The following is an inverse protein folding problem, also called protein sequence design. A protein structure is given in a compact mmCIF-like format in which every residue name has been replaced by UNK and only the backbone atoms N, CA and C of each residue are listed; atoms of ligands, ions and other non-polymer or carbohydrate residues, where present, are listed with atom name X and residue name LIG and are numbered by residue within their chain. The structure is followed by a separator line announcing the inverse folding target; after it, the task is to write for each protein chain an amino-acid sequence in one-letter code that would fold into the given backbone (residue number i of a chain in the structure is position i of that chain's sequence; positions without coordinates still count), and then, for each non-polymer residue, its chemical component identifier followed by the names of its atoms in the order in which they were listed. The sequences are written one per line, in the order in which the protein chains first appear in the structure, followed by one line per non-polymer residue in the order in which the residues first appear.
data_IF_156532615578
#
_entry.id   IF_156532615578
#
_cell.length_a   1.000
_cell.length_b   1.000
_cell.length_c   1.000
_cell.angle_alpha   90.00
_cell.angle_beta   90.00
_cell.angle_gamma   90.00
#
_symmetry.space_group_name_H-M   'P 1'
#
loop_
_entity.id
_entity.type
_entity.pdbx_description
1 polymer ?
#
# COMPACT_ATOMS: atom_id res chain seq x y z
N UNK A 1 -8.07 -18.91 -37.71
CA UNK A 1 -9.08 -17.74 -37.12
C UNK A 1 -7.84 -16.79 -36.56
N UNK A 2 -7.78 -15.82 -36.04
CA UNK A 2 -6.58 -14.28 -35.27
C UNK A 2 -7.38 -14.74 -33.90
N UNK A 3 -6.98 -15.00 -33.24
CA UNK A 3 -7.45 -14.92 -31.59
C UNK A 3 -6.94 -13.14 -31.08
N UNK A 4 -8.33 -12.93 -30.79
CA UNK A 4 -8.19 -11.19 -30.13
C UNK A 4 -6.97 -11.01 -28.88
N UNK A 5 -5.66 -10.33 -29.07
CA UNK A 5 -5.06 -9.97 -28.39
C UNK A 5 -5.41 -8.61 -27.24
N UNK A 6 -5.63 -9.73 -26.20
CA UNK A 6 -5.62 -8.53 -25.02
C UNK A 6 -4.70 -7.67 -24.74
N UNK A 7 -5.32 -6.34 -25.00
CA UNK A 7 -4.81 -5.47 -24.70
C UNK A 7 -3.82 -5.03 -23.22
N UNK A 8 -2.39 -4.65 -23.66
CA UNK A 8 -1.82 -4.63 -22.09
C UNK A 8 -1.32 -3.35 -22.56
N UNK A 9 -0.95 -2.63 -21.24
CA UNK A 9 -0.21 -0.80 -21.25
C UNK A 9 0.83 -0.65 -20.69
N UNK A 10 1.76 -0.11 -21.05
CA UNK A 10 2.63 0.34 -19.92
C UNK A 10 2.35 1.71 -19.14
N UNK A 11 2.71 1.76 -18.14
CA UNK A 11 2.39 3.22 -17.11
C UNK A 11 3.14 3.79 -17.89
N UNK A 12 2.26 5.35 -18.01
CA UNK A 12 2.76 6.54 -18.37
C UNK A 12 3.60 7.19 -17.35
N UNK A 13 4.33 7.96 -17.72
CA UNK A 13 5.67 8.59 -16.85
C UNK A 13 4.87 9.33 -15.91
N UNK A 14 4.10 10.00 -15.95
CA UNK A 14 3.12 10.67 -15.04
C UNK A 14 2.67 9.93 -13.93
N UNK A 15 2.41 9.09 -14.28
CA UNK A 15 1.21 7.86 -13.25
C UNK A 15 2.75 6.88 -12.58
N UNK A 16 4.01 6.65 -13.19
CA UNK A 16 4.99 6.04 -12.63
C UNK A 16 5.11 7.05 -11.32
N UNK A 17 5.78 8.28 -11.35
CA UNK A 17 6.28 8.91 -10.92
C UNK A 17 5.50 9.97 -9.61
N UNK A 18 3.63 10.03 -9.92
CA UNK A 18 3.02 9.88 -8.83
C UNK A 18 3.28 8.90 -7.63
N UNK A 19 3.22 7.34 -8.17
CA UNK A 19 3.13 6.96 -7.90
C UNK A 19 4.78 6.44 -6.69
N UNK A 20 5.60 6.99 -7.52
CA UNK A 20 6.78 7.25 -7.00
C UNK A 20 7.19 7.97 -5.87
N UNK A 21 6.75 8.85 -5.91
CA UNK A 21 6.36 9.85 -4.61
C UNK A 21 5.58 9.89 -3.73
N UNK A 22 4.67 9.29 -3.97
CA UNK A 22 3.66 8.61 -2.83
C UNK A 22 4.58 7.44 -1.74
N UNK A 23 5.17 6.39 -2.76
CA UNK A 23 5.78 5.47 -1.83
C UNK A 23 6.81 5.84 -1.10
N UNK A 24 7.38 7.04 -1.45
CA UNK A 24 8.81 7.38 -0.87
C UNK A 24 7.95 8.03 0.33
N UNK A 25 7.39 9.15 0.21
CA UNK A 25 6.80 9.63 1.16
C UNK A 25 5.96 8.93 2.24
N UNK A 26 5.25 8.11 1.79
CA UNK A 26 4.90 6.40 3.24
C UNK A 26 6.35 5.90 3.10
N UNK A 27 7.22 5.45 3.12
CA UNK A 27 8.23 4.93 3.16
C UNK A 27 8.88 5.57 4.41
N UNK A 28 9.03 7.29 4.49
CA UNK A 28 9.43 8.44 5.21
C UNK A 28 8.56 8.16 6.31
N UNK A 29 7.17 8.58 6.49
CA UNK A 29 6.39 8.55 7.68
C UNK A 29 6.05 6.90 8.78
N UNK A 30 6.66 6.04 7.21
CA UNK A 30 6.88 4.63 8.17
C UNK A 30 7.86 4.13 9.07
N UNK A 31 9.17 4.88 8.60
CA UNK A 31 9.96 5.21 9.58
C UNK A 31 9.78 5.77 10.37
N UNK A 32 9.13 6.93 10.33
CA UNK A 32 8.84 7.60 11.89
C UNK A 32 7.61 6.88 12.67
N UNK A 33 7.09 6.11 12.05
CA UNK A 33 6.11 5.25 12.87
C UNK A 33 6.75 4.76 14.03
N UNK A 34 7.74 3.73 13.29
CA UNK A 34 8.90 2.36 13.58
C UNK A 34 9.48 2.55 14.98
N UNK A 35 10.19 4.10 14.53
CA UNK A 35 11.26 4.81 15.85
C UNK A 35 10.07 5.04 16.78
N UNK A 36 8.96 5.27 16.57
CA UNK A 36 8.09 5.94 17.86
C UNK A 36 8.36 4.81 19.24
N UNK A 37 8.41 3.60 19.34
CA UNK A 37 8.02 2.74 20.25
C UNK A 37 9.59 2.43 20.83
N UNK A 38 10.86 2.82 20.31
CA UNK A 38 12.00 3.14 20.53
C UNK A 38 12.59 4.69 21.46
N UNK A 39 11.63 5.72 20.61
CA UNK A 39 12.32 6.99 21.25
C UNK A 39 11.45 7.25 22.29
N UNK A 40 9.61 6.70 22.32
CA UNK A 40 9.15 7.48 23.59
C UNK A 40 8.87 6.43 24.43
N UNK A 41 9.20 5.27 24.56
CA UNK A 41 9.18 4.28 25.26
C UNK A 41 7.51 3.68 25.53
N UNK A 42 7.34 2.45 26.52
CA UNK A 42 6.39 2.09 26.82
C UNK A 42 5.24 3.27 27.59
N UNK A 43 4.25 3.65 27.19
CA UNK A 43 3.65 4.73 28.04
C UNK A 43 2.89 3.33 29.42
N UNK A 44 3.46 3.66 30.44
CA UNK A 44 2.89 2.58 31.54
C UNK A 44 1.21 3.17 32.18
N UNK A 45 0.97 3.47 31.81
CA UNK A 45 -0.63 4.31 31.72
C UNK A 45 -1.23 3.89 31.17
N UNK A 46 -1.31 3.37 29.70
CA UNK A 46 -1.84 2.74 28.57
C UNK A 46 -1.83 1.27 28.75
N UNK A 47 -1.25 0.63 29.60
CA UNK A 47 -0.87 -0.86 29.73
C UNK A 47 -1.81 -1.25 30.89
N UNK A 48 -2.74 -2.46 30.43
CA UNK A 48 -3.55 -3.25 31.09
C UNK A 48 -3.03 -3.32 32.69
N UNK A 49 -4.32 -2.75 33.84
CA UNK A 49 -3.64 -2.94 35.33
C UNK A 49 -3.02 -4.38 35.76
N UNK A 50 -3.24 -5.60 35.17
CA UNK A 50 -2.51 -6.62 35.35
C UNK A 50 -1.12 -6.73 34.76
N UNK A 51 -0.81 -6.09 34.04
CA UNK A 51 0.75 -5.93 33.28
C UNK A 51 1.23 -5.08 34.48
N UNK A 52 0.52 -4.00 34.88
CA UNK A 52 1.17 -2.35 35.24
C UNK A 52 1.86 -2.22 36.63
N UNK A 53 0.91 -3.76 37.68
CA UNK A 53 1.39 -4.06 38.88
C UNK A 53 2.74 -4.96 39.01
N UNK A 54 2.93 -5.50 37.89
CA UNK A 54 3.97 -7.14 37.75
C UNK A 54 4.81 -6.75 37.04
N UNK A 55 6.45 -6.48 37.64
CA UNK A 55 7.67 -5.73 36.44
C UNK A 55 7.96 -6.94 35.73
N UNK A 56 7.81 -8.47 35.87
CA UNK A 56 8.24 -9.49 35.16
C UNK A 56 7.64 -9.27 34.16
N UNK A 57 6.33 -9.16 33.96
CA UNK A 57 5.01 -8.86 33.11
C UNK A 57 5.56 -7.85 31.78
N UNK A 58 5.67 -6.89 32.34
CA UNK A 58 5.98 -5.41 32.16
C UNK A 58 7.66 -5.69 31.15
N UNK A 59 8.43 -6.49 31.02
CA UNK A 59 9.46 -6.71 30.39
C UNK A 59 8.71 -8.08 29.10
N UNK A 60 8.50 -8.92 29.23
CA UNK A 60 7.67 -9.58 28.51
C UNK A 60 6.83 -9.02 27.60
N UNK A 61 5.91 -8.42 27.73
CA UNK A 61 4.94 -7.10 27.12
C UNK A 61 6.04 -6.09 26.15
N UNK A 62 7.31 -6.07 26.91
CA UNK A 62 8.15 -5.01 26.00
C UNK A 62 8.66 -5.42 24.80
N UNK A 63 9.26 -6.93 25.28
CA UNK A 63 9.78 -7.97 23.98
C UNK A 63 8.51 -7.90 23.22
N UNK A 64 7.67 -8.39 23.45
CA UNK A 64 6.69 -9.08 22.07
C UNK A 64 5.99 -7.92 21.95
N UNK A 65 5.87 -6.44 22.36
CA UNK A 65 5.61 -5.27 21.60
C UNK A 65 6.88 -4.98 20.76
N UNK A 66 8.23 -4.92 21.25
CA UNK A 66 9.05 -4.64 20.38
C UNK A 66 9.29 -5.98 18.98
N UNK A 67 8.79 -7.02 19.28
CA UNK A 67 9.03 -7.81 18.40
C UNK A 67 8.18 -7.52 17.22
N UNK A 68 6.37 -7.45 17.76
CA UNK A 68 5.39 -7.42 17.03
C UNK A 68 5.93 -6.16 15.85
N UNK A 69 6.33 -4.55 16.34
CA UNK A 69 7.22 -3.74 15.75
C UNK A 69 7.68 -3.72 15.02
N UNK A 70 8.58 -4.54 15.17
CA UNK A 70 9.75 -5.11 14.08
C UNK A 70 9.41 -6.21 13.02
N UNK A 71 8.95 -6.69 13.31
CA UNK A 71 7.90 -7.91 12.22
C UNK A 71 7.06 -7.15 11.81
N UNK A 72 6.21 -6.31 11.71
CA UNK A 72 5.19 -5.12 11.30
C UNK A 72 5.72 -4.29 10.13
N UNK A 73 7.17 -3.58 11.11
CA UNK A 73 8.00 -3.07 10.08
C UNK A 73 8.72 -3.45 8.60
N UNK A 74 9.06 -4.88 9.02
CA UNK A 74 9.99 -5.93 8.37
C UNK A 74 8.72 -6.50 6.37
N UNK A 75 7.41 -6.57 7.43
CA UNK A 75 6.27 -6.84 6.62
C UNK A 75 5.99 -5.73 5.74
N UNK A 76 5.63 -4.43 6.04
CA UNK A 76 5.35 -3.56 5.21
C UNK A 76 6.62 -2.86 4.55
N UNK A 77 7.71 -2.85 4.88
CA UNK A 77 8.71 -2.71 4.15
C UNK A 77 9.16 -3.86 2.87
N UNK A 78 9.15 -4.89 3.03
CA UNK A 78 8.57 -5.96 1.80
C UNK A 78 8.00 -5.09 0.89
N UNK A 79 6.67 -5.03 1.41
CA UNK A 79 5.37 -4.89 0.38
C UNK A 79 6.08 -3.39 -0.30
N UNK A 80 6.09 -2.44 0.19
CA UNK A 80 6.87 -1.37 -0.49
C UNK A 80 8.00 -1.56 -1.61
N UNK A 81 8.72 -2.45 -0.93
CA UNK A 81 10.05 -2.55 -2.07
C UNK A 81 9.17 -3.81 -3.11
N UNK A 82 8.60 -5.11 -2.93
CA UNK A 82 8.10 -5.28 -3.77
C UNK A 82 7.17 -4.31 -4.80
N UNK A 83 6.42 -3.39 -4.34
CA UNK A 83 5.43 -2.80 -5.13
C UNK A 83 6.38 -2.28 -6.37
N UNK A 84 7.46 -1.00 -5.44
CA UNK A 84 8.62 -0.61 -5.97
C UNK A 84 9.30 -1.24 -7.76
N UNK A 85 9.74 -2.68 -6.88
CA UNK A 85 10.19 -3.39 -7.73
C UNK A 85 9.20 -3.71 -9.11
N UNK A 86 7.73 -4.18 -8.97
CA UNK A 86 6.82 -3.88 -9.64
C UNK A 86 6.59 -2.91 -10.57
N UNK A 87 6.55 -1.53 -10.32
CA UNK A 87 6.39 -0.67 -10.48
C UNK A 87 7.49 -0.27 -11.59
N UNK A 88 8.68 -0.61 -11.39
CA UNK A 88 9.60 -0.40 -12.15
C UNK A 88 10.10 -0.97 -13.27
N UNK A 89 9.28 -2.85 -12.98
CA UNK A 89 9.55 -3.39 -14.08
C UNK A 89 7.96 -3.57 -15.12
N UNK A 90 7.14 -2.90 -14.48
CA UNK A 90 5.88 -1.81 -15.41
C UNK A 90 6.40 -0.62 -16.04
N UNK A 91 7.35 0.24 -15.81
CA UNK A 91 7.91 0.84 -16.56
C UNK A 91 8.54 0.43 -17.56
N UNK A 92 9.78 -0.73 -17.90
CA UNK A 92 10.44 -0.69 -18.57
C UNK A 92 10.30 -2.42 -19.35
N UNK A 93 9.91 -3.14 -18.83
CA UNK A 93 9.72 -4.89 -19.53
C UNK A 93 8.42 -5.23 -19.31
N UNK A 94 7.23 -4.90 -18.25
CA UNK A 94 6.14 -5.64 -18.60
C UNK A 94 5.17 -4.60 -18.75
N UNK A 95 3.51 -5.10 -18.85
CA UNK A 95 2.42 -4.76 -19.11
C UNK A 95 1.75 -5.02 -17.98
N UNK A 96 1.03 -3.82 -17.51
CA UNK A 96 -0.10 -4.20 -16.40
C UNK A 96 -1.66 -4.96 -17.27
N UNK A 97 -1.84 -5.62 -15.82
CA UNK A 97 -3.17 -6.17 -15.93
C UNK A 97 -4.17 -5.73 -15.41
N UNK A 98 -5.58 -6.28 -15.04
CA UNK A 98 -6.22 -6.15 -14.11
C UNK A 98 -5.74 -6.82 -12.35
N UNK A 99 -5.11 -7.44 -12.41
CA UNK A 99 -4.68 -8.21 -11.50
C UNK A 99 -3.96 -7.56 -10.75
N UNK A 100 -2.78 -6.82 -11.26
CA UNK A 100 -2.30 -6.15 -10.70
C UNK A 100 -2.50 -4.79 -9.70
N UNK A 101 -3.45 -4.06 -11.03
CA UNK A 101 -4.52 -3.02 -10.43
C UNK A 101 -4.89 -3.21 -8.66
N UNK A 102 -5.54 -4.72 -9.23
CA UNK A 102 -6.86 -4.84 -7.65
C UNK A 102 -5.76 -5.64 -6.74
N UNK A 103 -4.45 -6.25 -6.44
CA UNK A 103 -3.85 -7.13 -5.80
C UNK A 103 -3.17 -5.77 -5.21
N UNK A 104 -3.09 -4.79 -5.33
CA UNK A 104 -1.89 -3.49 -5.35
C UNK A 104 -3.32 -2.43 -3.90
N UNK A 105 -4.03 -2.28 -4.93
CA UNK A 105 -5.69 -1.33 -4.15
C UNK A 105 -5.63 -2.42 -2.67
N UNK A 106 -5.90 -3.49 -2.51
CA UNK A 106 -6.55 -4.47 -1.44
C UNK A 106 -5.22 -4.44 -0.51
N UNK A 107 -4.28 -4.32 -0.84
CA UNK A 107 -2.75 -4.20 -0.06
C UNK A 107 -2.83 -2.97 0.41
N UNK A 108 -2.70 -1.76 0.02
CA UNK A 108 -2.56 -0.55 0.05
C UNK A 108 -4.17 0.21 0.43
N UNK A 109 -4.96 -0.48 0.70
CA UNK A 109 -6.38 -0.59 1.32
C UNK A 109 -6.17 -0.79 3.25
N UNK A 110 -5.63 -2.20 2.90
CA UNK A 110 -5.18 -2.90 4.63
C UNK A 110 -4.06 -1.99 5.00
N UNK A 111 -3.56 -1.50 4.45
CA UNK A 111 -1.87 -0.55 4.68
C UNK A 111 -2.60 0.83 5.67
N UNK A 112 -3.68 1.41 5.09
CA UNK A 112 -5.03 2.31 5.31
C UNK A 112 -4.97 1.99 6.76
N UNK A 113 -5.70 0.96 7.04
CA UNK A 113 -6.50 0.96 8.48
C UNK A 113 -5.11 0.44 9.59
N UNK A 114 -4.08 0.07 9.19
CA UNK A 114 -2.74 -0.69 10.11
C UNK A 114 -2.71 -0.13 11.40
N UNK A 115 -2.41 1.52 11.08
CA UNK A 115 -2.20 2.04 12.39
C UNK A 115 -2.95 1.94 13.61
N UNK A 116 -4.86 1.52 13.07
CA UNK A 116 -5.56 2.13 14.01
C UNK A 116 -6.08 0.17 14.40
N UNK A 117 -5.41 -0.96 14.10
CA UNK A 117 -6.13 -2.01 14.73
C UNK A 117 -6.02 -2.53 16.20
N UNK A 118 -5.06 -1.83 16.27
CA UNK A 118 -5.39 -2.05 17.62
C UNK A 118 -5.72 -1.02 18.59
N UNK A 119 -6.83 -0.55 18.14
CA UNK A 119 -8.07 0.67 18.59
C UNK A 119 -6.96 2.22 19.32
N UNK A 120 -7.50 3.05 18.71
CA UNK A 120 -7.84 4.60 18.63
C UNK A 120 -7.01 5.04 20.40
N UNK A 121 -7.81 4.14 21.25
CA UNK A 121 -7.78 4.24 22.99
C UNK A 121 -6.74 3.89 23.58
N UNK A 122 -5.97 3.31 23.13
CA UNK A 122 -4.56 2.88 23.44
C UNK A 122 -3.41 3.58 23.13
N UNK A 123 -3.36 4.52 22.00
CA UNK A 123 -2.50 4.94 21.36
C UNK A 123 -2.57 6.34 22.10
N UNK A 124 -1.41 7.19 21.70
CA UNK A 124 -0.95 8.37 22.68
C UNK A 124 -0.89 9.50 21.20
N UNK A 125 -1.66 10.72 21.38
CA UNK A 125 -1.56 11.76 20.48
C UNK A 125 -0.65 11.90 19.38
N UNK A 126 0.57 11.93 19.24
CA UNK A 126 1.85 11.74 18.72
C UNK A 126 1.37 10.39 17.56
N UNK A 127 1.12 9.51 18.32
CA UNK A 127 1.01 8.06 17.33
C UNK A 127 -0.27 8.30 16.33
N UNK A 128 -1.12 8.53 17.00
CA UNK A 128 -2.52 8.87 16.33
C UNK A 128 -2.19 10.14 15.06
N UNK A 129 -1.59 10.90 15.14
CA UNK A 129 -1.21 12.17 14.18
C UNK A 129 -0.46 11.27 12.59
N UNK A 130 0.52 10.30 13.29
CA UNK A 130 1.66 9.74 12.57
C UNK A 130 0.86 8.60 11.70
N UNK A 131 0.09 7.78 12.59
CA UNK A 131 -0.84 7.02 12.20
C UNK A 131 -1.74 7.67 10.96
N UNK A 132 -2.59 8.72 11.19
CA UNK A 132 -3.33 9.14 10.30
C UNK A 132 -2.88 9.84 9.22
N UNK A 133 -1.19 10.21 9.17
CA UNK A 133 -0.84 10.57 8.10
C UNK A 133 -0.55 9.18 7.22
N UNK A 134 -0.43 8.34 7.82
CA UNK A 134 -0.03 6.53 7.13
C UNK A 134 -1.47 6.45 6.23
N UNK A 135 -2.63 6.62 6.89
CA UNK A 135 -3.82 5.96 6.33
C UNK A 135 -3.86 7.21 4.98
N UNK A 136 -4.23 8.73 5.15
CA UNK A 136 -4.49 9.55 4.26
C UNK A 136 -3.41 8.99 3.06
N UNK A 137 -2.13 9.02 3.37
CA UNK A 137 -0.82 8.45 2.15
C UNK A 137 -1.08 7.29 1.57
N UNK A 138 -1.65 6.25 2.71
CA UNK A 138 -2.22 4.75 1.42
C UNK A 138 -3.31 5.26 0.90
N UNK A 139 -4.59 5.73 1.63
CA UNK A 139 -5.45 5.58 0.75
C UNK A 139 -5.85 6.57 -0.78
N UNK A 140 -4.33 7.85 -0.28
CA UNK A 140 -4.22 8.61 -1.79
C UNK A 140 -3.87 7.82 -3.32
N UNK A 141 -2.94 6.19 -2.70
CA UNK A 141 -2.47 5.60 -3.79
C UNK A 141 -3.35 4.76 -3.95
N UNK A 142 -4.36 4.39 -2.87
CA UNK A 142 -5.38 3.57 -3.65
C UNK A 142 -6.41 4.27 -4.70
N UNK A 143 -6.35 5.82 -4.13
CA UNK A 143 -7.09 6.65 -5.00
C UNK A 143 -6.63 6.23 -6.53
N UNK A 144 -5.09 6.75 -6.46
CA UNK A 144 -4.90 6.61 -7.37
C UNK A 144 -4.34 4.99 -8.36
N UNK A 145 -4.05 4.00 -7.87
CA UNK A 145 -4.22 3.33 -8.41
C UNK A 145 -5.81 2.85 -9.16
N UNK A 146 -7.24 2.99 -8.63
CA UNK A 146 -8.05 2.79 -8.67
C UNK A 146 -8.22 4.04 -9.88
N UNK A 147 -7.99 5.39 -10.00
CA UNK A 147 -8.16 5.72 -11.15
C UNK A 147 -7.24 5.63 -12.27
N UNK A 148 -6.11 4.91 -12.14
CA UNK A 148 -5.57 4.18 -13.30
C UNK A 148 -6.18 2.92 -13.87
N UNK A 149 -6.81 1.86 -13.02
CA UNK A 149 -7.69 0.70 -13.62
C UNK A 149 -8.24 1.36 -14.26
N UNK A 150 -9.44 2.34 -13.82
CA UNK A 150 -10.53 2.99 -14.83
C UNK A 150 -9.68 3.24 -16.10
N UNK A 151 -8.56 4.12 -16.01
CA UNK A 151 -8.37 4.47 -17.61
C UNK A 151 -7.91 3.30 -18.30
N UNK A 152 -7.23 2.84 -17.49
CA UNK A 152 -6.86 1.04 -18.19
C UNK A 152 -8.48 0.46 -18.70
N UNK A 153 -9.41 0.44 -18.11
CA UNK A 153 -10.20 0.25 -18.38
C UNK A 153 -11.24 0.84 -19.80
N UNK A 154 -11.11 2.01 -19.79
CA UNK A 154 -11.79 2.65 -20.93
C UNK A 154 -10.57 2.35 -22.10
N UNK A 155 -9.31 2.22 -22.00
CA UNK A 155 -8.48 2.08 -23.43
C UNK A 155 -8.70 0.68 -23.76
N UNK A 156 -8.71 -0.13 -22.81
CA UNK A 156 -9.21 -1.36 -23.39
C UNK A 156 -10.55 -1.52 -24.25
N UNK A 157 -11.56 -1.12 -23.63
CA UNK A 157 -12.95 -0.85 -24.09
C UNK A 157 -12.66 -0.41 -25.93
N UNK A 158 -12.13 0.55 -26.04
CA UNK A 158 -11.69 1.63 -27.22
C UNK A 158 -10.92 0.47 -28.44
N UNK A 159 -10.21 -0.23 -27.85
CA UNK A 159 -9.19 -1.28 -28.17
C UNK A 159 -9.84 -2.39 -28.73
N UNK A 160 -10.82 -2.66 -28.18
CA UNK A 160 -11.68 -3.68 -28.62
C UNK A 160 -12.43 -3.35 -29.64
N UNK A 161 -12.98 -2.34 -29.54
CA UNK A 161 -14.09 -1.77 -30.08
C UNK A 161 -13.28 -1.27 -32.08
N UNK A 162 -12.32 -0.87 -31.85
CA UNK A 162 -11.09 -1.05 -33.15
C UNK A 162 -10.64 -2.02 -33.57
N UNK A 163 -10.80 -3.01 -32.56
CA UNK A 163 -10.41 -4.11 -33.48
C UNK A 163 -11.61 -4.96 -34.14
N UNK A 164 -12.50 -4.97 -33.57
CA UNK A 164 -13.69 -5.28 -34.00
C UNK A 164 -14.21 -4.66 -35.40
N UNK A 165 -14.23 -3.39 -35.47
CA UNK A 165 -14.19 -2.56 -36.78
C UNK A 165 -13.52 -2.63 -37.66
N UNK A 166 -12.19 -3.25 -37.37
CA UNK A 166 -11.08 -3.57 -38.49
C UNK A 166 -11.44 -4.55 -39.30
N UNK A 167 -11.45 -5.92 -38.20
CA UNK A 167 -11.88 -7.07 -38.67
C UNK A 167 -13.54 -7.32 -39.47
N UNK A 168 -14.28 -6.36 -38.74
CA UNK A 168 -15.41 -7.05 -39.09
C UNK A 168 -15.73 -6.33 -40.39
N UNK A 169 -15.32 -4.89 -40.83
CA UNK A 169 -15.20 -4.28 -42.09
C UNK A 169 -14.94 -4.17 -43.29
N UNK A 170 -14.03 -5.62 -42.94
CA UNK A 170 -13.20 -5.86 -43.94
C UNK A 170 -13.64 -7.31 -44.69
N UNK A 171 -14.64 -8.02 -44.37
CA UNK A 171 -15.62 -9.14 -44.50
C UNK A 171 -16.79 -8.67 -45.49
N UNK A 172 -16.83 -7.31 -45.99
CA UNK A 172 -18.02 -7.26 -46.92
C UNK A 172 -16.76 -6.51 -48.63
#
# INVERSE_FOLDING_TARGET
MKFYQKYKTEIFKNQFYILLVQVALLTAVLLVWVLIPFGYGINRDSLPSDIRNNPDKISEYAKKLSISTLISYLANTFVLVFFLIYLLLLRNKLKAGYIFWISWIVIYFVLAFLPFFRGVQYMSNFQIIVGAFISVISASIVISLFTFCVQYHIKRKFHYYEWIKIHKGRSR
#
